data_IF_331617350823
#
_entry.id   IF_331617350823
#
_cell.length_a   1.000
_cell.length_b   1.000
_cell.length_c   1.000
_cell.angle_alpha   90.00
_cell.angle_beta   90.00
_cell.angle_gamma   90.00
#
_symmetry.space_group_name_H-M   'P 1'
#
loop_
_entity.id
_entity.type
_entity.pdbx_description
1 polymer ?
#
# COMPACT_ATOMS: atom_id res chain seq x y z
N UNK A 1 21.91 -44.40 -32.56
CA UNK A 1 20.62 -45.17 -33.12
C UNK A 1 19.27 -44.44 -32.52
N UNK A 2 18.17 -43.80 -33.03
CA UNK A 2 17.05 -43.54 -32.94
C UNK A 2 17.34 -42.47 -31.26
N UNK A 3 16.56 -41.73 -31.56
CA UNK A 3 15.80 -40.43 -31.99
C UNK A 3 14.43 -40.29 -31.28
N UNK A 4 14.32 -38.75 -30.47
CA UNK A 4 12.73 -38.50 -30.64
C UNK A 4 12.98 -36.73 -30.75
N UNK A 5 11.89 -36.10 -32.03
CA UNK A 5 12.01 -34.47 -32.20
C UNK A 5 11.49 -33.76 -31.37
N UNK A 6 11.86 -32.69 -30.53
CA UNK A 6 11.63 -31.39 -30.70
C UNK A 6 10.69 -31.00 -31.55
N UNK A 7 9.51 -30.51 -31.12
CA UNK A 7 8.53 -29.77 -32.11
C UNK A 7 8.56 -28.70 -32.67
N UNK A 8 8.12 -28.70 -33.86
CA UNK A 8 8.49 -28.06 -35.19
C UNK A 8 6.97 -26.52 -34.82
N UNK A 9 8.00 -25.49 -33.91
CA UNK A 9 7.11 -24.16 -33.91
C UNK A 9 7.15 -23.79 -35.68
N UNK A 10 5.57 -23.79 -36.25
CA UNK A 10 5.11 -23.17 -37.51
C UNK A 10 5.73 -21.61 -37.69
N UNK A 11 6.63 -21.90 -38.49
CA UNK A 11 6.65 -20.23 -39.16
C UNK A 11 5.73 -19.08 -39.56
N UNK A 12 5.23 -18.32 -38.81
CA UNK A 12 3.97 -17.70 -39.48
C UNK A 12 4.93 -16.35 -39.60
N UNK A 13 4.61 -16.50 -41.30
CA UNK A 13 5.43 -15.06 -42.00
C UNK A 13 4.55 -13.85 -41.78
N UNK A 14 5.34 -12.54 -41.35
CA UNK A 14 4.60 -11.77 -41.04
C UNK A 14 5.07 -11.21 -42.34
N UNK A 15 4.09 -10.48 -43.39
CA UNK A 15 4.92 -9.44 -44.64
C UNK A 15 4.56 -8.21 -43.51
N UNK A 16 5.63 -6.92 -44.12
CA UNK A 16 6.02 -6.02 -44.02
C UNK A 16 6.06 -5.22 -45.75
N UNK A 17 5.12 -4.73 -45.84
CA UNK A 17 4.77 -3.73 -47.03
C UNK A 17 5.70 -2.83 -46.90
N UNK A 18 7.22 -2.11 -47.39
CA UNK A 18 7.89 -1.24 -47.69
C UNK A 18 7.94 -0.63 -49.16
N UNK A 19 7.60 0.36 -49.80
CA UNK A 19 8.14 0.66 -50.87
C UNK A 19 9.32 1.37 -51.04
N UNK A 20 10.14 0.56 -52.14
CA UNK A 20 11.14 1.95 -52.62
C UNK A 20 12.24 2.46 -51.70
N UNK A 21 13.61 1.66 -51.99
CA UNK A 21 14.95 2.60 -52.80
C UNK A 21 16.26 1.69 -52.59
N UNK A 22 16.77 1.45 -53.47
CA UNK A 22 18.15 0.33 -53.48
C UNK A 22 19.15 1.46 -53.13
N UNK A 23 20.52 0.92 -52.05
CA UNK A 23 21.73 1.66 -52.03
C UNK A 23 22.76 0.59 -51.63
N UNK A 24 23.45 0.63 -51.81
CA UNK A 24 24.35 -0.62 -51.32
C UNK A 24 25.59 0.18 -50.22
N UNK A 25 25.52 -0.39 -48.88
CA UNK A 25 26.34 -0.36 -47.91
C UNK A 25 26.21 -0.99 -46.88
N UNK A 26 26.92 -1.88 -46.07
CA UNK A 26 27.04 -2.94 -45.07
C UNK A 26 26.83 -1.85 -43.88
N UNK A 27 25.34 -2.21 -43.19
CA UNK A 27 24.97 -1.46 -41.77
C UNK A 27 24.08 -2.53 -41.30
N UNK A 28 24.72 -3.37 -40.40
CA UNK A 28 24.74 -3.66 -38.89
C UNK A 28 23.75 -3.09 -38.33
N UNK A 29 22.49 -3.31 -38.25
CA UNK A 29 21.23 -2.62 -37.49
C UNK A 29 21.17 -3.01 -36.04
N UNK A 30 21.80 -2.53 -35.31
CA UNK A 30 21.69 -2.68 -33.77
C UNK A 30 19.97 -2.61 -33.31
N UNK A 31 18.98 -3.32 -33.27
CA UNK A 31 18.48 -2.74 -32.30
C UNK A 31 17.59 -3.14 -31.31
N UNK A 32 18.14 -1.87 -30.26
CA UNK A 32 18.26 -2.75 -28.69
C UNK A 32 16.67 -2.58 -28.49
N UNK A 33 16.12 -3.49 -27.71
CA UNK A 33 14.86 -4.14 -27.26
C UNK A 33 13.70 -4.16 -27.57
N UNK A 34 13.15 -5.65 -27.75
CA UNK A 34 12.03 -5.86 -27.97
C UNK A 34 11.29 -6.56 -26.70
N UNK A 35 10.95 -5.44 -25.90
CA UNK A 35 9.90 -6.12 -24.87
C UNK A 35 8.54 -6.48 -25.37
N UNK A 36 8.44 -8.00 -25.28
CA UNK A 36 7.10 -8.83 -25.10
C UNK A 36 6.99 -9.62 -23.88
N UNK A 37 5.57 -9.64 -23.75
CA UNK A 37 5.29 -10.32 -22.33
C UNK A 37 4.64 -11.64 -23.16
N UNK A 38 6.06 -12.85 -22.62
CA UNK A 38 5.08 -14.17 -22.75
C UNK A 38 4.96 -14.69 -21.29
N UNK A 39 3.88 -15.24 -20.79
CA UNK A 39 3.71 -15.46 -19.44
C UNK A 39 5.06 -16.75 -18.86
N UNK A 40 5.47 -16.19 -18.05
CA UNK A 40 6.16 -17.44 -17.55
C UNK A 40 7.83 -17.03 -17.59
N UNK A 41 8.59 -16.22 -18.27
CA UNK A 41 9.91 -15.94 -18.68
C UNK A 41 10.25 -14.58 -19.05
N UNK A 42 11.04 -13.91 -17.67
CA UNK A 42 11.37 -12.84 -18.01
C UNK A 42 12.86 -12.93 -19.33
N UNK A 43 12.79 -12.97 -21.07
CA UNK A 43 13.97 -13.47 -21.41
C UNK A 43 14.91 -11.74 -21.66
N UNK A 44 16.05 -12.05 -20.78
CA UNK A 44 17.09 -11.79 -21.03
C UNK A 44 17.57 -11.94 -22.47
N UNK A 45 17.38 -11.90 -23.94
CA UNK A 45 17.97 -12.36 -25.00
C UNK A 45 18.48 -11.21 -25.29
N UNK A 46 19.73 -11.84 -26.22
CA UNK A 46 20.21 -10.91 -27.24
C UNK A 46 20.28 -11.62 -28.67
N UNK A 47 18.81 -10.62 -29.55
CA UNK A 47 18.62 -10.85 -31.02
C UNK A 47 19.83 -10.43 -31.58
N UNK A 48 20.13 -11.66 -32.65
CA UNK A 48 20.95 -11.32 -33.47
C UNK A 48 20.03 -11.60 -34.96
N UNK A 49 20.19 -10.42 -35.84
CA UNK A 49 19.50 -10.52 -36.92
C UNK A 49 20.31 -10.65 -38.39
N UNK A 50 20.62 -11.63 -39.03
CA UNK A 50 21.42 -11.68 -40.12
C UNK A 50 20.84 -11.46 -41.08
N UNK A 51 21.42 -10.85 -42.51
CA UNK A 51 20.40 -10.31 -43.63
C UNK A 51 22.03 -11.09 -44.95
N UNK A 52 21.05 -12.49 -45.26
CA UNK A 52 22.39 -12.84 -46.66
C UNK A 52 21.44 -12.98 -47.75
N UNK A 53 21.63 -12.73 -48.76
CA UNK A 53 20.82 -12.85 -50.10
C UNK A 53 19.25 -12.81 -50.05
N UNK A 54 18.71 -11.85 -49.24
CA UNK A 54 17.21 -11.62 -49.11
C UNK A 54 16.41 -12.39 -48.37
N UNK A 55 17.29 -13.03 -47.63
CA UNK A 55 16.74 -14.06 -46.77
C UNK A 55 17.21 -13.36 -45.23
N UNK A 56 16.13 -13.28 -43.85
CA UNK A 56 16.25 -12.46 -42.36
C UNK A 56 16.77 -14.43 -41.86
N UNK A 57 18.20 -14.31 -41.04
CA UNK A 57 17.80 -15.31 -40.08
C UNK A 57 17.80 -14.71 -39.13
N UNK A 58 16.96 -15.50 -37.54
CA UNK A 58 17.01 -14.85 -36.51
C UNK A 58 17.33 -15.46 -35.39
N UNK A 59 18.70 -15.24 -34.91
CA UNK A 59 19.13 -16.28 -33.72
C UNK A 59 18.89 -15.12 -32.67
N UNK A 60 18.26 -15.99 -30.86
CA UNK A 60 17.88 -15.83 -29.74
C UNK A 60 18.56 -16.20 -28.85
N UNK A 61 19.82 -15.82 -28.46
CA UNK A 61 20.44 -16.37 -27.33
C UNK A 61 20.16 -15.51 -26.06
N UNK A 62 19.58 -17.08 -25.12
CA UNK A 62 19.39 -16.64 -23.84
C UNK A 62 21.06 -16.02 -22.89
N UNK A 63 20.92 -14.90 -22.62
CA UNK A 63 22.19 -13.95 -21.86
C UNK A 63 21.98 -14.71 -20.02
N UNK A 64 20.96 -14.89 -19.53
CA UNK A 64 20.41 -15.41 -18.65
C UNK A 64 19.01 -15.72 -17.70
N UNK A 65 19.14 -17.41 -17.79
CA UNK A 65 17.73 -17.92 -17.11
C UNK A 65 17.58 -17.25 -16.29
N UNK A 66 16.44 -16.27 -15.99
CA UNK A 66 15.43 -15.91 -14.87
C UNK A 66 14.67 -16.89 -14.53
N UNK A 67 14.12 -17.29 -13.23
CA UNK A 67 13.43 -17.89 -13.27
C UNK A 67 11.99 -17.47 -12.51
N UNK A 68 10.86 -17.61 -12.19
CA UNK A 68 9.89 -16.38 -11.48
C UNK A 68 9.28 -15.32 -12.39
N UNK A 69 8.70 -14.72 -11.87
CA UNK A 69 8.78 -14.57 -10.06
C UNK A 69 7.48 -15.57 -9.90
N UNK A 70 8.19 -15.96 -8.18
CA UNK A 70 7.33 -16.69 -7.45
C UNK A 70 7.14 -17.27 -6.24
N UNK A 71 6.42 -18.10 -5.59
CA UNK A 71 6.93 -18.35 -4.27
C UNK A 71 8.35 -19.02 -3.73
N UNK A 72 8.98 -18.13 -2.82
CA UNK A 72 10.66 -19.01 -3.11
C UNK A 72 9.79 -20.60 -2.07
N UNK A 73 11.06 -21.56 -2.55
CA UNK A 73 11.15 -23.19 -1.71
C UNK A 73 11.41 -22.44 -0.24
N UNK A 74 11.14 -23.43 0.37
CA UNK A 74 11.78 -23.45 1.84
C UNK A 74 13.08 -23.38 1.87
N UNK A 75 13.90 -24.19 1.51
CA UNK A 75 15.14 -24.20 1.09
C UNK A 75 16.09 -22.97 0.38
N UNK A 76 15.13 -22.00 -0.28
CA UNK A 76 15.68 -20.99 -0.78
C UNK A 76 15.77 -19.50 0.47
N UNK A 77 14.64 -19.89 1.44
CA UNK A 77 14.58 -18.60 2.48
C UNK A 77 15.82 -17.80 2.97
N UNK A 78 16.77 -18.76 2.82
CA UNK A 78 18.31 -17.63 3.26
C UNK A 78 18.85 -16.83 1.95
N UNK A 79 18.80 -17.47 0.87
CA UNK A 79 18.88 -16.71 -0.29
C UNK A 79 17.90 -15.15 -0.47
N UNK A 80 16.62 -15.59 -0.31
CA UNK A 80 15.97 -14.41 -0.10
C UNK A 80 16.33 -13.62 1.08
N UNK A 81 16.24 -13.95 2.08
CA UNK A 81 16.80 -12.95 3.43
C UNK A 81 17.87 -12.25 3.00
N UNK A 82 19.08 -12.61 2.26
CA UNK A 82 20.11 -11.94 1.78
C UNK A 82 20.44 -11.20 0.98
N UNK A 83 19.20 -11.43 0.04
CA UNK A 83 18.64 -9.96 -1.08
C UNK A 83 17.99 -8.78 -0.46
N UNK A 84 17.10 -9.45 0.82
CA UNK A 84 16.17 -8.61 1.31
C UNK A 84 17.58 -7.54 2.37
N UNK A 85 18.30 -7.83 3.26
CA UNK A 85 18.91 -7.46 3.86
C UNK A 85 20.29 -6.96 3.17
N UNK A 86 21.06 -7.54 1.67
CA UNK A 86 22.16 -6.05 1.78
C UNK A 86 22.02 -5.16 0.69
N UNK A 87 20.15 -5.28 -0.29
CA UNK A 87 19.59 -4.36 -0.51
C UNK A 87 19.19 -3.44 0.23
N UNK A 88 18.33 -3.14 1.19
CA UNK A 88 17.66 -2.62 2.17
C UNK A 88 17.97 -1.95 3.34
N UNK A 89 18.49 -3.30 4.40
CA UNK A 89 19.04 -3.31 5.53
C UNK A 89 20.24 -3.09 5.76
N UNK A 90 21.25 -3.45 5.26
CA UNK A 90 23.15 -3.51 5.65
C UNK A 90 23.34 -2.15 4.92
N UNK A 91 22.79 -1.24 3.81
CA UNK A 91 23.32 0.00 3.68
C UNK A 91 22.84 1.21 4.49
N UNK A 92 21.64 0.75 5.77
CA UNK A 92 21.16 1.55 6.46
C UNK A 92 21.76 0.85 8.48
N UNK A 93 22.77 0.21 8.16
CA UNK A 93 23.87 -0.40 9.18
C UNK A 93 23.02 -1.02 9.77
N UNK A 94 21.81 -2.25 9.63
CA UNK A 94 21.64 -3.14 9.96
C UNK A 94 22.42 -4.31 9.82
N UNK A 95 22.97 -4.75 11.19
CA UNK A 95 23.98 -6.24 11.10
C UNK A 95 23.64 -7.03 10.54
N UNK A 96 22.33 -8.06 10.79
CA UNK A 96 21.36 -8.88 9.60
C UNK A 96 20.02 -8.22 9.35
N UNK A 97 19.12 -8.99 8.45
CA UNK A 97 18.07 -9.18 8.31
C UNK A 97 16.79 -8.58 9.20
N UNK A 98 16.79 -9.80 10.25
CA UNK A 98 16.04 -8.99 11.15
C UNK A 98 15.86 -8.18 11.97
N UNK A 99 17.01 -7.44 12.62
CA UNK A 99 17.60 -6.62 12.97
C UNK A 99 16.77 -5.04 12.23
N UNK A 100 17.22 -5.35 10.53
CA UNK A 100 16.42 -3.88 10.01
C UNK A 100 15.29 -4.45 10.25
N UNK A 101 14.37 -5.56 9.73
CA UNK A 101 13.30 -5.87 9.42
C UNK A 101 12.27 -5.84 10.78
N UNK A 102 12.72 -5.42 11.96
CA UNK A 102 11.84 -5.51 12.85
C UNK A 102 11.32 -3.77 12.70
N UNK A 103 12.02 -3.12 12.36
CA UNK A 103 11.53 -1.74 12.33
C UNK A 103 9.72 -1.92 11.46
N UNK A 104 9.70 -3.26 10.83
CA UNK A 104 8.60 -3.14 9.63
C UNK A 104 8.45 -4.60 9.99
N UNK A 105 7.45 -4.60 11.68
CA UNK A 105 7.29 -6.25 11.82
C UNK A 105 6.64 -7.03 11.24
N UNK A 106 5.72 -6.40 10.98
CA UNK A 106 4.90 -7.71 9.69
C UNK A 106 5.88 -8.29 8.50
N UNK A 107 7.03 -7.68 8.50
CA UNK A 107 7.84 -8.25 7.12
C UNK A 107 8.10 -9.74 8.04
N UNK A 108 8.05 -9.56 9.78
CA UNK A 108 8.85 -10.89 10.08
C UNK A 108 7.68 -11.59 10.57
N UNK A 109 5.77 -11.45 10.36
CA UNK A 109 5.12 -12.11 10.91
C UNK A 109 5.06 -13.62 10.34
N UNK A 110 4.62 -14.76 11.30
CA UNK A 110 4.24 -16.20 10.39
C UNK A 110 3.58 -15.68 8.74
N UNK A 111 4.62 -16.59 8.06
CA UNK A 111 3.91 -16.42 6.76
C UNK A 111 4.54 -15.83 5.62
N UNK A 112 5.38 -14.76 6.75
CA UNK A 112 5.53 -13.87 5.62
C UNK A 112 6.36 -14.17 4.29
N UNK A 113 7.26 -15.15 4.45
CA UNK A 113 7.89 -15.78 3.51
C UNK A 113 6.67 -16.67 2.37
N UNK A 114 5.84 -16.98 2.49
CA UNK A 114 4.42 -17.71 2.09
C UNK A 114 4.12 -16.29 1.09
N UNK A 115 4.23 -15.05 1.91
CA UNK A 115 3.86 -13.84 0.95
C UNK A 115 4.59 -12.81 0.34
N UNK A 116 5.30 -13.68 0.09
CA UNK A 116 6.82 -13.00 -0.75
C UNK A 116 7.27 -13.91 -2.19
N UNK A 117 7.12 -12.92 -3.12
CA UNK A 117 7.92 -13.29 -4.49
C UNK A 117 9.27 -12.95 -4.58
N UNK A 118 9.87 -13.76 -5.17
CA UNK A 118 11.51 -13.84 -5.67
C UNK A 118 11.38 -14.09 -7.16
N UNK A 119 12.75 -13.26 -7.83
CA UNK A 119 13.20 -14.17 -9.43
C UNK A 119 14.24 -14.49 -8.58
N UNK A 120 14.91 -15.84 -9.39
CA UNK A 120 16.27 -16.48 -9.25
C UNK A 120 16.83 -16.23 -10.44
N UNK A 121 17.93 -16.50 -10.33
CA UNK A 121 19.43 -16.48 -11.65
C UNK A 121 19.99 -17.98 -11.08
N UNK A 122 20.32 -18.54 -11.87
CA UNK A 122 21.01 -20.34 -11.08
C UNK A 122 20.46 -20.55 -9.82
N UNK A 123 19.53 -20.52 -9.43
CA UNK A 123 18.77 -20.98 -7.83
C UNK A 123 19.02 -19.75 -6.85
N UNK A 124 19.64 -18.53 -7.28
CA UNK A 124 19.68 -17.50 -6.62
C UNK A 124 18.52 -16.41 -6.20
N UNK A 125 18.29 -16.31 -5.42
CA UNK A 125 17.57 -15.33 -5.38
C UNK A 125 17.64 -13.65 -6.24
N UNK A 126 17.45 -12.56 -6.84
CA UNK A 126 18.23 -11.91 -7.05
C UNK A 126 17.54 -10.46 -7.29
N UNK A 127 16.66 -10.48 -6.76
CA UNK A 127 15.11 -9.50 -6.77
C UNK A 127 13.86 -10.58 -6.48
N UNK A 128 13.51 -9.34 -5.24
CA UNK A 128 12.69 -9.81 -4.60
C UNK A 128 11.64 -8.80 -3.90
N UNK A 129 10.40 -9.10 -3.50
CA UNK A 129 8.95 -8.29 -2.81
C UNK A 129 8.43 -9.18 -2.08
N UNK A 130 8.00 -8.92 -1.12
CA UNK A 130 7.30 -8.83 0.23
C UNK A 130 5.48 -8.14 -0.39
N UNK A 131 5.01 -8.96 0.13
CA UNK A 131 3.23 -8.76 0.09
C UNK A 131 2.42 -8.97 1.39
N UNK A 132 1.78 -8.61 1.81
CA UNK A 132 0.61 -8.71 3.04
C UNK A 132 -0.74 -7.83 2.80
N UNK A 133 -2.01 -9.10 2.66
CA UNK A 133 -3.39 -8.60 2.47
C UNK A 133 -4.06 -8.64 3.97
N UNK A 134 -4.90 -7.45 4.28
CA UNK A 134 -5.66 -7.07 5.07
C UNK A 134 -7.06 -6.77 4.95
N UNK A 135 -8.41 -7.62 5.36
CA UNK A 135 -9.76 -7.09 5.50
C UNK A 135 -9.87 -6.25 5.77
N UNK A 136 -10.47 -4.40 5.39
CA UNK A 136 -10.94 -3.82 6.61
C UNK A 136 -12.38 -3.36 6.42
N UNK A 137 -13.08 -2.78 7.36
CA UNK A 137 -14.54 -2.04 7.11
C UNK A 137 -14.38 -0.82 7.56
N UNK A 138 -15.02 -0.61 6.20
CA UNK A 138 -15.55 0.88 5.86
C UNK A 138 -17.10 0.90 6.03
N UNK A 139 -17.91 1.59 6.43
CA UNK A 139 -19.40 1.90 6.60
C UNK A 139 -20.20 0.77 6.30
N UNK A 140 -19.58 -0.32 7.38
CA UNK A 140 -20.42 -1.47 7.58
C UNK A 140 -19.96 -2.81 6.11
N UNK A 141 -19.49 -2.15 5.11
CA UNK A 141 -18.58 -2.49 3.96
C UNK A 141 -17.43 -2.83 4.19
N UNK A 142 -17.36 -4.74 4.36
CA UNK A 142 -15.60 -5.28 3.84
C UNK A 142 -15.51 -4.82 2.43
N UNK A 143 -14.24 -4.37 2.30
CA UNK A 143 -12.87 -4.35 1.08
C UNK A 143 -11.52 -4.79 1.97
N UNK A 144 -10.76 -5.10 0.77
CA UNK A 144 -9.73 -5.85 1.13
C UNK A 144 -8.38 -4.88 0.11
N UNK A 145 -7.24 -4.69 1.71
CA UNK A 145 -6.15 -3.64 0.57
C UNK A 145 -4.90 -4.97 0.55
N UNK A 146 -4.38 -5.01 -0.44
CA UNK A 146 -3.09 -5.64 -0.27
C UNK A 146 -1.81 -3.79 0.16
N UNK A 147 -0.73 -5.04 0.82
CA UNK A 147 0.70 -3.84 0.82
C UNK A 147 1.95 -4.31 0.51
N UNK A 148 1.99 -3.76 -0.42
CA UNK A 148 4.02 -3.81 -0.97
C UNK A 148 5.26 -2.85 -0.13
N UNK A 149 6.04 -4.03 -0.01
CA UNK A 149 7.11 -3.55 0.98
C UNK A 149 8.38 -4.53 0.27
N UNK A 150 9.74 -3.61 0.81
CA UNK A 150 10.79 -4.70 1.17
C UNK A 150 11.08 -4.90 -0.69
N UNK A 151 10.80 -3.82 -1.30
CA UNK A 151 11.18 -3.82 -2.71
C UNK A 151 12.66 -4.23 -3.26
N UNK A 152 13.68 -5.69 -3.48
CA UNK A 152 14.93 -5.20 -3.63
C UNK A 152 14.83 -5.62 -4.53
N UNK A 153 16.33 -5.26 -5.47
CA UNK A 153 16.86 -5.96 -6.93
C UNK A 153 18.59 -5.96 -6.43
N UNK A 154 19.16 -7.07 -6.41
CA UNK A 154 20.52 -6.81 -6.42
C UNK A 154 21.51 -5.64 -7.69
N UNK A 155 22.32 -5.01 -6.96
CA UNK A 155 22.76 -4.08 -7.65
C UNK A 155 23.15 -4.78 -9.08
N UNK A 156 23.79 -6.06 -9.43
CA UNK A 156 23.99 -6.14 -10.67
C UNK A 156 23.32 -6.85 -11.91
N UNK A 157 21.91 -6.69 -11.26
CA UNK A 157 20.47 -7.55 -11.72
C UNK A 157 19.84 -6.46 -12.18
N UNK A 158 20.45 -4.60 -11.48
CA UNK A 158 19.41 -3.62 -12.08
C UNK A 158 19.63 -3.64 -13.55
N UNK A 159 18.38 -2.97 -13.54
CA UNK A 159 17.98 -2.55 -15.16
C UNK A 159 17.30 -3.31 -15.85
N UNK A 160 17.54 -4.49 -15.63
CA UNK A 160 16.76 -6.11 -16.19
C UNK A 160 15.04 -6.13 -16.03
N UNK A 161 14.46 -5.14 -16.16
CA UNK A 161 12.94 -5.22 -15.42
C UNK A 161 12.80 -6.55 -14.81
N UNK A 162 13.68 -6.83 -13.74
CA UNK A 162 12.97 -7.84 -12.64
C UNK A 162 12.52 -6.98 -11.57
N UNK A 163 12.50 -6.28 -10.77
CA UNK A 163 11.56 -5.16 -9.86
C UNK A 163 10.21 -4.79 -10.26
N UNK A 164 10.13 -4.77 -12.04
CA UNK A 164 8.75 -4.51 -12.21
C UNK A 164 8.25 -5.97 -12.89
N UNK A 165 8.80 -7.21 -13.59
CA UNK A 165 8.27 -8.09 -13.62
C UNK A 165 7.36 -8.30 -12.39
N UNK A 166 8.16 -8.53 -11.28
CA UNK A 166 7.88 -9.29 -9.57
C UNK A 166 6.82 -8.01 -9.43
N UNK A 167 6.43 -6.65 -9.48
CA UNK A 167 5.17 -5.92 -8.99
C UNK A 167 4.22 -6.42 -9.19
N UNK A 168 4.16 -6.47 -11.06
CA UNK A 168 3.23 -6.58 -11.85
C UNK A 168 2.52 -8.11 -11.47
N UNK A 169 3.24 -8.79 -11.15
CA UNK A 169 2.84 -10.52 -10.96
C UNK A 169 2.30 -9.92 -9.30
N UNK A 170 2.59 -9.29 -7.81
CA UNK A 170 1.67 -8.97 -7.47
C UNK A 170 0.52 -8.70 -7.64
N UNK A 171 0.62 -6.95 -8.12
CA UNK A 171 -0.59 -6.34 -8.34
C UNK A 171 -1.25 -7.49 -9.09
N UNK A 172 -1.31 -8.58 -9.76
CA UNK A 172 -1.88 -9.48 -10.68
C UNK A 172 -2.77 -10.60 -9.73
N UNK A 173 -1.53 -11.11 -8.33
CA UNK A 173 -2.17 -11.00 -7.25
C UNK A 173 -3.38 -11.14 -5.93
N UNK A 174 -2.96 -9.44 -6.16
CA UNK A 174 -3.79 -9.22 -5.73
C UNK A 174 -5.62 -9.15 -6.26
N UNK A 175 -5.65 -8.61 -7.62
CA UNK A 175 -6.46 -8.98 -8.29
C UNK A 175 -7.41 -10.35 -8.19
N UNK A 176 -6.22 -10.82 -8.24
CA UNK A 176 -6.76 -13.04 -8.25
C UNK A 176 -7.37 -13.48 -6.73
N UNK A 177 -7.12 -12.07 -5.89
CA UNK A 177 -7.80 -12.45 -4.61
C UNK A 177 -8.62 -11.36 -4.27
N UNK A 178 -8.97 -10.61 -5.05
CA UNK A 178 -10.15 -9.74 -4.99
C UNK A 178 -10.04 -8.78 -3.88
N UNK A 179 -8.71 -7.80 -3.44
CA UNK A 179 -8.04 -6.76 -3.57
C UNK A 179 -8.32 -5.92 -4.23
N UNK A 180 -9.16 -4.68 -2.97
CA UNK A 180 -9.67 -3.96 -3.70
C UNK A 180 -8.66 -2.67 -3.85
N UNK A 181 -7.57 -1.98 -3.46
CA UNK A 181 -6.97 -0.99 -2.92
C UNK A 181 -5.62 -1.85 -2.43
N UNK A 182 -4.34 -1.30 -2.99
CA UNK A 182 -3.09 -0.97 -2.78
C UNK A 182 -2.21 -0.20 -1.97
N UNK A 183 -1.66 -0.81 -0.79
CA UNK A 183 -0.58 0.74 -0.20
C UNK A 183 1.04 0.13 -0.23
N UNK A 184 1.65 0.91 -1.15
CA UNK A 184 3.24 0.55 -1.29
C UNK A 184 3.68 1.77 -0.20
N UNK A 185 5.04 1.21 0.19
CA UNK A 185 5.24 1.84 1.17
C UNK A 185 6.47 3.16 0.78
N UNK A 186 6.48 3.12 -0.72
CA UNK A 186 7.91 4.25 -1.43
C UNK A 186 6.85 4.48 -2.54
N UNK A 187 7.18 6.28 -3.17
CA UNK A 187 6.89 6.27 -4.35
C UNK A 187 8.11 6.26 -5.13
N UNK A 188 8.44 5.52 -5.79
CA UNK A 188 9.24 5.46 -6.88
C UNK A 188 8.56 5.45 -8.24
N UNK A 189 8.80 6.18 -9.31
CA UNK A 189 8.36 5.84 -10.78
C UNK A 189 7.75 4.73 -11.32
N UNK A 190 8.40 3.33 -10.54
CA UNK A 190 7.78 2.51 -11.37
C UNK A 190 6.57 2.22 -10.51
N UNK A 191 6.02 2.53 -8.98
CA UNK A 191 4.69 2.64 -8.43
C UNK A 191 3.68 3.14 -9.01
N UNK A 192 4.57 4.40 -9.19
CA UNK A 192 3.61 4.92 -10.07
C UNK A 192 2.55 4.37 -11.40
N UNK A 193 3.45 3.74 -12.19
CA UNK A 193 2.94 2.93 -13.40
C UNK A 193 2.34 2.26 -13.44
N UNK A 194 2.73 1.63 -11.94
CA UNK A 194 1.03 0.54 -11.55
C UNK A 194 -0.37 1.58 -10.94
N UNK A 195 -0.48 2.68 -11.15
CA UNK A 195 -1.12 3.36 -10.70
C UNK A 195 -1.36 4.24 -9.18
N UNK A 196 -0.23 3.74 -8.49
CA UNK A 196 0.26 4.05 -7.23
C UNK A 196 0.48 5.15 -6.93
N UNK A 197 -0.49 6.20 -6.37
CA UNK A 197 -0.01 7.82 -5.83
C UNK A 197 -0.36 8.18 -4.28
N UNK A 198 0.51 9.00 -3.93
CA UNK A 198 0.22 9.58 -2.49
C UNK A 198 -1.42 10.23 -2.54
N UNK A 199 -2.08 9.99 -0.87
CA UNK A 199 -3.52 10.14 -0.97
C UNK A 199 -3.33 11.12 0.07
N UNK A 200 -4.71 12.01 0.51
CA UNK A 200 -4.73 12.69 1.73
C UNK A 200 -5.83 12.02 3.01
N UNK A 201 -6.61 12.96 3.31
CA UNK A 201 -7.58 12.06 4.00
C UNK A 201 -7.05 12.22 5.40
N UNK A 202 -6.22 12.62 6.20
CA UNK A 202 -5.59 12.63 7.29
C UNK A 202 -5.34 13.91 7.50
N UNK A 203 -6.21 14.70 8.98
CA UNK A 203 -5.27 15.65 9.67
C UNK A 203 -4.85 15.50 10.80
N UNK A 204 -3.49 16.08 10.87
CA UNK A 204 -2.28 16.30 11.91
C UNK A 204 -2.55 17.36 12.99
N UNK A 205 -3.60 17.33 14.02
CA UNK A 205 -3.82 17.68 15.30
C UNK A 205 -2.47 18.27 15.73
N UNK A 206 -2.19 19.03 16.33
CA UNK A 206 -0.71 20.03 16.98
C UNK A 206 -0.86 20.17 18.00
N UNK A 207 -0.51 20.41 19.35
CA UNK A 207 -0.64 21.01 20.18
C UNK A 207 0.47 20.67 21.18
N UNK A 208 0.87 21.62 22.13
CA UNK A 208 2.32 21.14 23.62
C UNK A 208 1.43 20.55 24.37
N UNK A 209 2.23 19.95 25.17
CA UNK A 209 1.31 19.11 26.47
C UNK A 209 1.34 20.10 27.48
N UNK A 210 1.80 21.45 27.56
CA UNK A 210 0.93 22.19 28.19
C UNK A 210 0.12 22.81 27.85
N UNK A 211 -0.30 22.90 26.28
CA UNK A 211 -1.54 22.96 25.66
C UNK A 211 -2.65 22.23 26.32
N UNK A 212 -2.16 21.09 25.74
CA UNK A 212 -3.86 19.97 26.07
C UNK A 212 -4.00 20.12 27.29
N UNK A 213 -2.78 19.84 28.60
CA UNK A 213 -3.67 20.00 29.68
C UNK A 213 -4.20 20.80 30.14
N UNK A 214 -4.41 22.40 29.67
CA UNK A 214 -4.68 23.18 29.83
C UNK A 214 -6.11 23.32 29.11
N UNK A 215 -6.34 23.20 28.12
CA UNK A 215 -7.77 23.40 27.08
C UNK A 215 -8.81 21.43 27.36
N UNK A 216 -7.93 20.47 27.72
CA UNK A 216 -8.95 19.41 27.92
C UNK A 216 -9.21 19.58 29.64
N UNK A 217 -9.77 20.03 30.10
CA UNK A 217 -9.92 19.94 31.78
C UNK A 217 -11.67 19.31 31.71
N UNK A 218 -11.91 18.95 31.06
CA UNK A 218 -14.02 18.62 31.05
C UNK A 218 -13.65 17.17 30.54
N UNK A 219 -12.67 16.10 29.76
CA UNK A 219 -12.51 15.29 29.92
C UNK A 219 -12.91 14.00 30.78
N UNK A 220 -12.91 12.70 30.95
CA UNK A 220 -13.06 11.77 32.03
C UNK A 220 -11.72 11.81 32.32
N UNK A 221 -11.82 11.52 33.76
CA UNK A 221 -10.08 10.76 34.35
C UNK A 221 -9.62 9.56 34.07
N UNK A 222 -8.69 9.52 33.71
CA UNK A 222 -8.43 7.50 32.87
C UNK A 222 -6.89 7.84 33.77
N UNK A 223 -6.30 6.46 33.24
CA UNK A 223 -5.12 6.33 33.19
C UNK A 223 -4.33 5.95 32.30
N UNK A 224 -3.17 5.93 32.09
CA UNK A 224 -2.53 5.42 30.47
C UNK A 224 -1.51 4.17 31.35
N UNK A 225 -1.94 2.81 30.77
CA UNK A 225 -0.87 1.67 31.38
C UNK A 225 -0.16 0.97 30.11
N UNK A 226 0.99 1.01 29.65
CA UNK A 226 2.08 0.41 28.49
C UNK A 226 1.39 -0.98 28.81
N UNK A 227 1.24 -1.32 27.56
CA UNK A 227 0.67 -2.81 27.27
C UNK A 227 2.46 -3.85 27.38
N UNK A 228 1.73 -5.17 27.90
CA UNK A 228 3.09 -6.02 27.08
C UNK A 228 2.19 -7.29 26.08
N UNK A 229 3.53 -7.71 25.53
CA UNK A 229 3.02 -9.34 25.08
C UNK A 229 2.00 -10.22 25.60
N UNK A 230 1.73 -9.85 26.74
CA UNK A 230 0.43 -10.68 27.10
C UNK A 230 -1.04 -9.64 26.47
N UNK A 231 -1.15 -8.13 26.27
CA UNK A 231 -2.08 -7.91 26.45
C UNK A 231 -2.57 -8.07 25.02
N UNK A 232 -2.25 -8.89 23.78
CA UNK A 232 -1.99 -9.32 22.95
C UNK A 232 -3.64 -8.96 22.25
N UNK A 233 -4.22 -10.07 22.47
CA UNK A 233 -5.63 -10.33 22.87
C UNK A 233 -6.67 -8.99 23.49
N UNK A 234 -6.40 -8.48 24.35
CA UNK A 234 -7.30 -7.25 25.21
C UNK A 234 -7.16 -6.25 23.54
N UNK A 235 -6.00 -5.68 23.62
CA UNK A 235 -6.03 -4.84 22.15
C UNK A 235 -6.75 -5.32 21.27
N UNK A 236 -6.63 -6.48 20.35
CA UNK A 236 -7.14 -6.86 19.19
C UNK A 236 -9.10 -6.68 19.34
N UNK A 237 -9.42 -7.04 20.92
CA UNK A 237 -10.93 -6.73 21.26
C UNK A 237 -11.17 -5.58 21.63
N UNK A 238 -10.51 -4.45 21.97
CA UNK A 238 -10.76 -2.77 22.13
C UNK A 238 -10.94 -2.40 20.65
N UNK A 239 -9.96 -3.26 19.71
CA UNK A 239 -9.86 -2.28 18.68
C UNK A 239 -10.89 -3.20 17.32
N UNK A 240 -11.99 -4.05 17.82
CA UNK A 240 -12.85 -4.73 17.35
C UNK A 240 -13.69 -3.89 17.11
N UNK A 241 -14.27 -2.75 17.90
CA UNK A 241 -15.29 -2.01 18.46
C UNK A 241 -15.30 -0.63 17.33
N UNK A 242 -13.99 -0.60 16.75
CA UNK A 242 -13.86 0.68 15.73
C UNK A 242 -14.75 0.66 14.91
N UNK A 243 -15.53 1.75 14.13
CA UNK A 243 -16.30 1.03 12.82
C UNK A 243 -15.64 1.40 11.41
N UNK A 244 -14.36 1.81 11.83
CA UNK A 244 -13.80 2.05 10.61
C UNK A 244 -11.82 1.31 11.70
N UNK A 245 -11.61 -0.17 10.53
CA UNK A 245 -10.80 -1.20 11.08
C UNK A 245 -10.57 -1.97 10.12
N UNK A 246 -9.13 -2.62 10.30
CA UNK A 246 -8.52 -3.41 10.18
C UNK A 246 -9.46 -4.73 10.54
N UNK A 247 -9.35 -5.89 10.01
CA UNK A 247 -9.76 -7.38 10.43
C UNK A 247 -8.35 -7.93 10.61
N UNK A 248 -8.02 -7.35 12.00
CA UNK A 248 -6.48 -7.98 11.88
C UNK A 248 -6.66 -9.23 13.01
N UNK A 249 -5.66 -10.34 12.59
CA UNK A 249 -5.21 -11.36 13.33
C UNK A 249 -4.63 -10.96 14.71
N UNK A 250 -4.97 -11.36 15.77
CA UNK A 250 -4.28 -11.12 17.47
C UNK A 250 -2.79 -11.43 16.97
N UNK A 251 -1.96 -12.10 16.14
CA UNK A 251 -0.74 -12.26 15.55
C UNK A 251 -0.11 -11.02 15.18
N UNK A 252 -0.48 -10.14 14.70
CA UNK A 252 -0.05 -8.81 14.26
C UNK A 252 0.02 -8.00 15.74
N UNK A 253 -0.71 -8.31 16.72
CA UNK A 253 -0.70 -7.39 17.72
C UNK A 253 0.19 -7.85 18.35
N UNK A 254 0.75 -9.15 18.58
CA UNK A 254 1.74 -10.07 19.24
C UNK A 254 3.07 -9.39 18.64
N UNK A 255 3.13 -9.49 17.09
CA UNK A 255 4.55 -9.08 16.52
C UNK A 255 4.93 -7.23 16.82
N UNK A 256 4.05 -6.84 17.07
CA UNK A 256 4.30 -4.89 17.00
C UNK A 256 4.24 -4.87 18.69
N UNK A 257 3.72 -5.73 19.36
CA UNK A 257 4.59 -5.63 21.16
C UNK A 257 5.56 -6.26 21.04
N UNK A 258 5.67 -6.99 20.46
CA UNK A 258 7.68 -7.76 20.62
C UNK A 258 8.32 -6.83 20.03
N UNK A 259 8.43 -6.16 18.77
CA UNK A 259 9.15 -5.82 17.79
C UNK A 259 9.26 -3.82 18.57
N UNK A 260 8.17 -3.52 19.26
CA UNK A 260 7.93 -2.29 19.68
C UNK A 260 7.85 -1.06 18.39
N UNK A 261 7.91 -1.57 17.29
CA UNK A 261 7.86 -0.55 15.60
C UNK A 261 6.67 -0.97 15.02
N UNK A 262 6.80 0.73 14.27
CA UNK A 262 5.37 0.38 12.86
C UNK A 262 6.03 1.57 11.83
N UNK A 263 6.39 0.80 10.96
CA UNK A 263 6.37 1.80 9.43
C UNK A 263 7.89 2.68 9.98
N UNK A 264 8.34 1.59 10.58
CA UNK A 264 10.39 2.52 10.49
C UNK A 264 10.51 2.82 11.76
N UNK A 265 9.14 3.00 12.74
CA UNK A 265 8.83 3.93 13.91
C UNK A 265 9.04 3.45 14.96
N UNK A 266 9.84 3.39 16.20
CA UNK A 266 9.35 3.07 17.48
C UNK A 266 8.03 3.63 17.75
N UNK A 267 7.19 2.56 18.48
CA UNK A 267 6.19 2.93 19.04
C UNK A 267 5.78 1.76 20.39
N UNK A 268 4.91 2.20 21.08
CA UNK A 268 4.11 1.64 21.83
C UNK A 268 2.37 1.68 22.21
N UNK A 269 1.67 0.55 22.76
CA UNK A 269 0.71 0.76 23.40
C UNK A 269 0.25 0.82 24.34
N UNK A 270 -0.30 2.10 24.65
CA UNK A 270 -0.88 2.48 26.18
C UNK A 270 -2.69 2.26 26.56
N UNK A 271 -2.61 1.34 27.02
CA UNK A 271 -4.08 1.28 27.18
C UNK A 271 -4.62 2.23 28.06
N UNK A 272 -5.98 2.56 27.47
CA UNK A 272 -6.42 3.59 28.41
C UNK A 272 -7.64 2.87 29.34
N UNK A 273 -7.35 3.03 30.63
CA UNK A 273 -8.04 2.42 31.59
C UNK A 273 -9.00 3.63 32.85
N UNK A 274 -10.13 3.53 33.06
CA UNK A 274 -11.06 4.06 33.69
C UNK A 274 -11.16 3.37 34.79
N UNK A 275 -11.23 3.69 35.91
CA UNK A 275 -11.45 2.94 37.14
C UNK A 275 -10.26 1.25 37.04
N UNK A 276 -11.38 0.17 36.90
CA UNK A 276 -10.81 -1.11 36.81
C UNK A 276 -10.99 -1.87 35.24
N UNK A 277 -11.86 -0.96 34.21
CA UNK A 277 -12.24 -1.55 33.27
C UNK A 277 -11.02 -0.56 31.33
N UNK A 278 -10.73 -1.53 30.90
CA UNK A 278 -9.64 -0.87 29.91
C UNK A 278 -10.88 -0.74 28.47
N UNK A 279 -10.42 0.20 28.40
CA UNK A 279 -11.78 0.96 27.76
C UNK A 279 -11.22 1.61 26.44
N UNK A 280 -10.12 2.01 25.83
CA UNK A 280 -9.06 2.00 24.72
C UNK A 280 -8.08 1.62 24.50
N UNK A 281 -7.10 2.30 23.69
CA UNK A 281 -6.12 2.30 23.42
C UNK A 281 -5.15 3.64 23.02
N UNK A 282 -4.05 3.76 22.83
CA UNK A 282 -3.40 4.75 22.11
C UNK A 282 -1.79 3.98 21.63
N UNK A 283 -1.80 4.03 20.10
CA UNK A 283 -0.53 3.75 19.58
C UNK A 283 0.65 4.80 19.04
N UNK A 284 1.40 5.24 20.10
CA UNK A 284 2.13 6.14 19.68
C UNK A 284 3.65 5.86 19.85
N UNK A 285 4.86 7.13 18.99
CA UNK A 285 5.79 6.97 18.72
C UNK A 285 6.90 7.09 20.30
N UNK A 286 7.65 6.19 20.15
CA UNK A 286 8.86 6.92 21.46
C UNK A 286 8.92 8.73 20.90
N UNK A 287 9.18 9.22 21.97
CA UNK A 287 10.07 10.19 22.13
C UNK A 287 10.34 11.17 20.72
N UNK A 288 10.30 11.49 19.67
CA UNK A 288 10.76 11.82 18.72
C UNK A 288 11.64 13.52 19.18
N UNK A 289 12.92 13.77 18.60
CA UNK A 289 13.57 14.60 18.79
C UNK A 289 14.01 15.40 17.30
N UNK A 290 14.02 16.62 16.15
CA UNK A 290 14.64 16.76 15.40
C UNK A 290 14.87 18.52 14.82
N UNK A 291 15.76 19.14 14.83
CA UNK A 291 15.82 20.19 14.30
C UNK A 291 15.59 21.43 16.11
N UNK A 292 15.58 20.80 17.11
CA UNK A 292 15.47 21.38 18.68
C UNK A 292 13.85 21.00 18.35
N UNK A 293 13.19 20.57 17.93
CA UNK A 293 11.61 20.22 18.40
C UNK A 293 11.72 18.54 18.76
N UNK A 294 10.38 18.63 19.67
CA UNK A 294 10.74 17.82 20.56
C UNK A 294 8.73 16.97 20.15
N UNK A 295 9.04 16.02 20.01
CA UNK A 295 7.38 15.28 19.45
C UNK A 295 7.12 13.54 20.21
N UNK A 296 5.32 13.51 20.31
CA UNK A 296 5.35 12.28 20.37
C UNK A 296 4.21 12.14 19.38
N UNK A 297 4.45 11.20 18.70
CA UNK A 297 3.01 10.89 17.78
C UNK A 297 1.91 9.84 17.98
N UNK A 298 0.76 10.16 18.26
CA UNK A 298 0.00 9.10 18.39
C UNK A 298 -1.12 9.30 16.73
N UNK A 299 -0.47 8.01 16.10
CA UNK A 299 -0.96 7.53 14.91
C UNK A 299 -1.92 6.81 14.43
N UNK A 300 -2.64 5.93 15.87
CA UNK A 300 -3.59 5.10 15.95
C UNK A 300 -3.99 5.07 17.46
N UNK A 301 -5.44 5.16 17.24
CA UNK A 301 -6.43 4.71 19.10
C UNK A 301 -7.71 4.22 18.53
N UNK A 302 -8.04 3.82 19.35
CA UNK A 302 -9.19 3.31 19.58
C UNK A 302 -10.24 3.59 21.28
N UNK A 303 -11.11 3.49 21.22
CA UNK A 303 -12.28 3.36 22.28
C UNK A 303 -12.97 4.62 22.13
N UNK A 304 -14.10 4.61 23.14
CA UNK A 304 -14.88 5.77 22.84
C UNK A 304 -14.44 7.29 23.00
N UNK A 305 -14.38 8.23 21.91
CA UNK A 305 -13.68 9.86 22.13
C UNK A 305 -13.76 10.24 22.86
N UNK A 306 -14.63 10.20 24.05
CA UNK A 306 -14.38 11.10 25.14
C UNK A 306 -13.43 10.93 26.35
N UNK A 307 -13.49 9.68 25.91
CA UNK A 307 -12.00 8.29 26.82
C UNK A 307 -10.86 8.76 26.20
N UNK A 308 -10.87 9.02 25.02
CA UNK A 308 -9.17 9.02 24.39
C UNK A 308 -9.20 10.84 24.40
N UNK A 309 -9.83 11.32 24.48
CA UNK A 309 -9.52 13.07 24.73
C UNK A 309 -9.02 13.25 26.36
N UNK A 310 -9.72 12.28 27.38
CA UNK A 310 -8.91 12.12 29.00
C UNK A 310 -7.47 11.40 28.15
N UNK A 311 -7.41 10.34 27.95
CA UNK A 311 -6.47 9.42 27.52
C UNK A 311 -5.00 10.55 26.87
N UNK A 312 -5.44 11.39 25.83
CA UNK A 312 -4.68 12.71 25.71
C UNK A 312 -4.34 13.32 26.57
N UNK A 313 -5.28 13.98 27.29
CA UNK A 313 -4.49 15.03 28.57
C UNK A 313 -3.43 14.23 29.49
N UNK A 314 -3.77 13.02 29.86
CA UNK A 314 -3.06 11.82 30.82
C UNK A 314 -1.84 12.22 30.15
N UNK A 315 -1.80 11.71 28.90
CA UNK A 315 -0.15 11.41 28.00
C UNK A 315 0.54 13.02 28.21
N UNK A 316 -0.16 14.08 27.65
CA UNK A 316 0.17 15.23 28.52
C UNK A 316 0.66 15.66 29.34
N UNK A 317 0.18 14.99 30.72
CA UNK A 317 0.72 15.24 32.08
C UNK A 317 1.89 14.18 32.24
N UNK A 318 2.01 13.40 31.69
CA UNK A 318 3.37 12.53 31.91
C UNK A 318 4.76 13.34 30.57
N UNK A 319 4.09 14.22 30.00
CA UNK A 319 5.28 14.76 29.21
C UNK A 319 5.93 16.16 29.46
N UNK A 320 7.17 16.42 28.92
CA UNK A 320 7.26 17.44 29.67
C UNK A 320 6.82 19.09 28.89
N UNK A 321 6.59 20.00 29.44
CA UNK A 321 5.45 21.26 28.90
C UNK A 321 5.80 21.30 27.65
N UNK A 322 6.77 21.34 26.99
CA UNK A 322 7.53 22.02 25.51
C UNK A 322 7.24 20.93 24.75
N UNK A 323 6.99 19.30 24.95
CA UNK A 323 6.66 18.41 24.00
C UNK A 323 5.76 18.78 23.05
N UNK A 324 5.71 18.55 21.92
CA UNK A 324 4.64 18.66 20.49
C UNK A 324 3.62 17.17 20.66
N UNK A 325 2.84 17.21 20.87
CA UNK A 325 1.65 15.58 21.12
C UNK A 325 0.96 16.14 19.65
N UNK A 326 1.29 15.10 18.76
CA UNK A 326 0.79 15.38 17.16
C UNK A 326 -0.27 14.11 17.17
N UNK A 327 -1.33 14.40 17.08
CA UNK A 327 -2.48 13.86 16.78
C UNK A 327 -2.99 13.47 15.44
N UNK A 328 -2.78 12.49 14.95
CA UNK A 328 -3.50 11.79 13.41
C UNK A 328 -4.87 11.22 13.21
N UNK A 329 -5.37 12.25 12.63
CA UNK A 329 -6.75 12.01 13.06
C UNK A 329 -7.71 11.89 10.87
N UNK A 330 -8.21 10.71 11.08
CA UNK A 330 -9.09 10.21 9.84
C UNK A 330 -10.13 11.32 9.54
N UNK A 331 -10.50 12.22 8.60
CA UNK A 331 -11.25 13.49 8.38
C UNK A 331 -12.68 13.35 8.75
N UNK A 332 -13.22 11.67 8.86
CA UNK A 332 -14.82 11.88 9.32
C UNK A 332 -14.43 11.03 10.39
N UNK A 333 -13.19 11.11 11.33
CA UNK A 333 -13.63 10.70 12.98
C UNK A 333 -13.99 11.75 13.43
N UNK A 334 -15.15 11.07 14.53
CA UNK A 334 -15.75 12.14 15.70
C UNK A 334 -14.73 12.96 16.52
N UNK A 335 -13.34 12.48 16.71
CA UNK A 335 -12.44 12.81 17.40
C UNK A 335 -11.51 14.21 17.22
N UNK A 336 -12.24 14.91 15.69
CA UNK A 336 -11.94 15.57 15.02
C UNK A 336 -12.59 16.72 15.68
N UNK A 337 -13.98 16.79 15.77
CA UNK A 337 -14.78 17.81 16.06
C UNK A 337 -14.74 18.22 17.40
N UNK A 338 -14.08 17.16 18.31
CA UNK A 338 -14.08 17.64 19.44
C UNK A 338 -12.67 18.37 19.78
N UNK A 339 -11.17 17.98 19.12
CA UNK A 339 -10.29 18.64 19.28
C UNK A 339 -10.31 20.18 18.45
N UNK A 340 -10.99 20.19 17.76
CA UNK A 340 -12.05 21.62 16.77
C UNK A 340 -12.26 22.58 17.93
N UNK A 341 -13.38 22.18 18.58
CA UNK A 341 -13.87 22.56 19.85
C UNK A 341 -13.24 23.30 20.46
N UNK A 342 -11.71 22.81 21.43
CA UNK A 342 -11.17 22.68 22.04
C UNK A 342 -9.80 23.91 21.41
N UNK A 343 -10.09 24.10 19.99
CA UNK A 343 -9.22 25.21 19.68
C UNK A 343 -7.72 24.79 19.01
N UNK A 344 -7.92 22.98 19.36
CA UNK A 344 -6.90 22.50 18.62
C UNK A 344 -6.46 22.54 17.29
N UNK A 345 -5.32 23.52 16.97
CA UNK A 345 -4.96 23.63 15.21
C UNK A 345 -4.95 21.88 14.28
N UNK A 346 -4.87 22.09 13.25
CA UNK A 346 -4.51 21.13 12.57
C UNK A 346 -4.20 21.26 10.91
N UNK A 347 -3.45 20.74 10.63
CA UNK A 347 -2.47 20.36 8.81
C UNK A 347 -3.07 19.37 8.31
N UNK A 348 -3.49 19.31 7.33
CA UNK A 348 -3.97 17.90 6.35
C UNK A 348 -2.39 17.22 6.06
N UNK A 349 -2.16 16.60 5.98
CA UNK A 349 -1.29 15.37 5.92
C UNK A 349 -1.43 14.66 4.84
N UNK A 350 -0.32 13.97 3.97
CA UNK A 350 -0.02 12.81 3.25
C UNK A 350 -0.64 11.80 4.33
N UNK A 351 -0.86 10.45 3.51
CA UNK A 351 -0.99 9.28 4.09
C UNK A 351 0.05 8.38 4.02
N UNK A 352 0.42 7.88 4.62
CA UNK A 352 2.09 6.89 4.58
C UNK A 352 1.96 6.09 3.15
N UNK A 353 2.86 6.18 2.36
CA UNK A 353 2.94 5.41 1.23
C UNK A 353 2.34 5.99 -0.27
N UNK A 354 1.98 5.10 -1.34
CA UNK A 354 1.00 5.51 -2.06
C UNK A 354 0.33 4.48 -2.44
N UNK A 355 -0.88 4.48 -2.93
CA UNK A 355 -2.10 3.98 -2.79
C UNK A 355 -2.57 3.90 -4.24
N UNK A 356 -2.86 2.49 -4.71
CA UNK A 356 -3.60 1.95 -6.16
C UNK A 356 -4.58 1.39 -5.76
N UNK A 357 -5.52 1.71 -7.03
CA UNK A 357 -6.82 0.89 -7.13
C UNK A 357 -7.02 -0.27 -7.93
N UNK A 358 -7.04 -1.58 -7.25
CA UNK A 358 -7.25 -2.41 -8.41
C UNK A 358 -7.63 -2.99 -9.11
N UNK A 359 -9.12 -3.30 -8.57
CA UNK A 359 -10.18 -3.33 -9.36
C UNK A 359 -11.48 -2.51 -8.81
N UNK A 360 -11.88 -1.12 -9.82
CA UNK A 360 -12.93 -0.61 -9.47
C UNK A 360 -14.60 -0.55 -9.70
N UNK A 361 -14.58 -1.84 -10.31
CA UNK A 361 -15.66 -2.18 -10.33
C UNK A 361 -15.87 -3.19 -9.33
N UNK A 362 -15.19 -3.90 -9.56
CA UNK A 362 -15.56 -5.13 -8.06
C UNK A 362 -15.38 -4.07 -7.01
N UNK A 363 -14.83 -3.12 -6.83
CA UNK A 363 -14.87 -2.32 -5.00
C UNK A 363 -15.90 -1.28 -5.13
N UNK A 364 -16.35 -0.50 -6.06
CA UNK A 364 -17.64 -0.13 -6.67
C UNK A 364 -19.06 -0.88 -5.94
N UNK A 365 -19.05 -2.20 -6.55
CA UNK A 365 -20.14 -3.38 -5.85
C UNK A 365 -20.01 -3.63 -4.26
N UNK A 366 -18.78 -3.98 -4.08
CA UNK A 366 -18.55 -4.20 -2.86
C UNK A 366 -19.35 -2.72 -1.60
N UNK A 367 -19.49 -1.66 -2.44
CA UNK A 367 -19.71 -0.34 -1.69
C UNK A 367 -21.11 -0.38 -2.13
N UNK A 368 -21.83 -0.85 -2.41
CA UNK A 368 -23.49 -0.69 -2.93
C UNK A 368 -24.35 -0.61 -1.70
N UNK A 369 -24.59 -1.78 -0.22
CA UNK A 369 -24.79 -1.01 0.40
C UNK A 369 -24.42 0.26 1.15
N UNK A 370 -23.24 0.53 1.34
CA UNK A 370 -22.98 2.32 1.72
C UNK A 370 -23.77 3.18 0.85
N UNK A 371 -23.59 3.15 -0.68
CA UNK A 371 -24.42 3.85 -1.81
C UNK A 371 -25.69 3.90 -1.79
N UNK A 372 -26.71 2.56 -0.70
CA UNK A 372 -28.18 2.61 -0.55
C UNK A 372 -28.38 3.77 0.03
N UNK A 373 -27.50 3.39 1.63
CA UNK A 373 -27.70 4.79 2.25
C UNK A 373 -27.69 5.98 2.40
N UNK A 374 -27.30 6.56 0.92
CA UNK A 374 -27.00 7.78 0.73
C UNK A 374 -27.73 8.10 -0.51
N UNK A 375 -27.79 7.51 -1.78
CA UNK A 375 -29.20 7.54 -2.80
C UNK A 375 -30.19 6.95 -2.87
N UNK A 376 -30.74 7.32 -3.83
CA UNK A 376 -32.08 6.76 -3.98
C UNK A 376 -31.94 5.36 -4.61
N UNK A 377 -32.51 4.25 -3.82
CA UNK A 377 -32.40 3.01 -3.77
C UNK A 377 -32.76 2.51 -5.60
N UNK A 378 -33.44 3.08 -6.03
CA UNK A 378 -33.77 2.93 -7.80
C UNK A 378 -32.58 3.30 -8.24
N UNK A 379 -31.79 4.13 -8.30
CA UNK A 379 -30.16 4.85 -9.18
C UNK A 379 -29.21 3.66 -8.42
N UNK A 380 -28.93 3.14 -7.09
CA UNK A 380 -28.13 2.67 -6.80
C UNK A 380 -28.27 0.99 -7.97
N UNK A 381 -29.76 0.79 -7.68
CA UNK A 381 -30.17 -0.83 -8.32
C UNK A 381 -29.67 -1.06 -10.14
N UNK A 382 -29.98 0.39 -10.80
CA UNK A 382 -29.86 0.70 -11.65
C UNK A 382 -28.11 0.95 -12.67
N UNK A 383 -27.52 1.28 -11.46
CA UNK A 383 -26.16 1.30 -11.54
C UNK A 383 -25.40 0.14 -12.78
N UNK A 384 -24.72 0.51 -13.51
CA UNK A 384 -23.88 0.18 -14.24
C UNK A 384 -22.36 0.52 -14.57
N UNK A 385 -21.62 -0.39 -14.13
CA UNK A 385 -20.12 0.25 -13.85
C UNK A 385 -19.47 -0.36 -15.21
N UNK A 386 -18.57 0.81 -14.99
CA UNK A 386 -17.19 0.14 -16.36
C UNK A 386 -16.23 1.30 -16.04
N UNK A 387 -14.87 0.05 -16.93
CA UNK A 387 -13.59 0.81 -16.11
C UNK A 387 -12.62 -0.06 -17.63
N UNK A 388 -11.98 1.24 -18.35
CA UNK A 388 -10.74 0.53 -19.29
C UNK A 388 -10.14 1.73 -19.99
N UNK A 389 -8.94 1.88 -20.40
CA UNK A 389 -8.24 2.94 -20.68
C UNK A 389 -7.88 3.96 -20.25
N UNK A 390 -8.12 3.86 -18.55
CA UNK A 390 -8.43 4.54 -17.77
C UNK A 390 -9.64 5.85 -17.35
N UNK A 391 -10.43 4.88 -18.01
CA UNK A 391 -11.73 5.64 -17.92
C UNK A 391 -12.61 4.97 -16.63
N UNK A 392 -13.07 5.44 -16.02
CA UNK A 392 -13.75 4.79 -15.30
C UNK A 392 -15.20 5.19 -15.16
N UNK A 393 -16.13 4.45 -14.55
CA UNK A 393 -17.35 4.72 -15.22
C UNK A 393 -18.78 4.78 -14.13
N UNK A 394 -19.75 4.80 -13.76
CA UNK A 394 -20.84 4.31 -13.22
C UNK A 394 -22.24 5.50 -13.43
N UNK A 395 -22.87 4.61 -14.31
CA UNK A 395 -24.38 5.53 -14.71
C UNK A 395 -25.38 4.96 -14.38
N UNK A 396 -26.65 5.42 -13.98
CA UNK A 396 -27.56 4.20 -13.76
C UNK A 396 -29.06 5.52 -14.26
N UNK A 397 -30.00 5.52 -13.86
CA UNK A 397 -31.03 6.00 -13.49
C UNK A 397 -31.23 7.11 -13.11
N UNK A 398 -30.96 8.53 -13.97
CA UNK A 398 -31.03 10.42 -13.63
C UNK A 398 -29.81 10.10 -12.73
N UNK A 399 -28.64 9.84 -13.16
CA UNK A 399 -27.21 10.55 -13.34
C UNK A 399 -25.88 9.59 -13.74
N UNK A 400 -24.98 9.52 -13.88
CA UNK A 400 -23.51 9.04 -14.15
C UNK A 400 -22.60 9.92 -13.54
N UNK A 401 -21.27 9.06 -13.15
CA UNK A 401 -20.06 9.72 -12.82
C UNK A 401 -18.60 9.45 -13.30
N UNK A 402 -18.13 10.22 -13.91
CA UNK A 402 -16.90 9.39 -14.80
C UNK A 402 -15.52 9.79 -14.18
N UNK A 403 -14.30 9.31 -13.82
CA UNK A 403 -13.60 9.35 -14.00
C UNK A 403 -11.92 8.97 -14.97
N UNK A 404 -11.37 9.80 -15.38
CA UNK A 404 -10.27 10.01 -16.13
C UNK A 404 -9.00 9.94 -15.44
N UNK A 405 -8.18 8.65 -16.05
CA UNK A 405 -6.73 8.63 -15.24
C UNK A 405 -6.79 7.79 -14.19
N UNK A 406 -5.86 7.04 -13.68
CA UNK A 406 -5.55 6.26 -12.17
C UNK A 406 -5.09 7.28 -11.49
N UNK A 407 -4.91 8.70 -11.38
CA UNK A 407 -4.55 9.31 -10.44
C UNK A 407 -5.83 10.20 -10.10
N UNK A 408 -6.71 10.53 -10.61
CA UNK A 408 -8.01 11.27 -10.58
C UNK A 408 -9.40 9.92 -9.78
N UNK A 409 -8.61 8.57 -10.52
CA UNK A 409 -9.60 7.34 -9.65
C UNK A 409 -8.85 7.47 -8.24
N UNK A 410 -7.62 7.12 -7.78
CA UNK A 410 -6.77 7.21 -6.25
C UNK A 410 -7.66 8.14 -5.49
N UNK A 411 -7.40 9.50 -6.30
CA UNK A 411 -7.88 10.59 -5.24
C UNK A 411 -9.16 11.19 -5.24
N UNK A 412 -9.72 10.30 -5.77
CA UNK A 412 -11.35 10.51 -5.93
C UNK A 412 -11.95 9.53 -4.48
N UNK A 413 -11.33 8.19 -4.54
CA UNK A 413 -11.62 7.34 -3.59
C UNK A 413 -11.01 7.45 -2.33
N UNK A 414 -9.44 7.70 -2.48
CA UNK A 414 -9.27 7.78 -0.99
C UNK A 414 -8.98 9.24 -0.32
N UNK A 415 -9.07 10.25 -1.45
CA UNK A 415 -8.56 11.59 -0.79
C UNK A 415 -7.36 11.92 -1.47
N UNK A 416 -7.88 13.52 -2.24
CA UNK A 416 -7.01 13.94 -2.74
C UNK A 416 -5.64 14.54 -1.80
N UNK A 417 -4.24 14.46 -1.88
CA UNK A 417 -3.03 14.97 -0.92
C UNK A 417 -3.34 16.49 -0.81
N UNK A 418 -2.63 17.00 -0.01
CA UNK A 418 -2.51 18.41 0.78
C UNK A 418 -2.09 18.70 -0.72
N UNK A 419 -2.37 20.36 -1.19
CA UNK A 419 -1.90 20.92 -2.21
C UNK A 419 -2.05 20.67 -3.55
N UNK A 420 -2.92 19.91 -3.90
CA UNK A 420 -2.99 18.89 -5.13
C UNK A 420 -4.51 19.30 -5.80
N UNK A 421 -5.02 18.93 -6.60
CA UNK A 421 -6.44 19.41 -7.20
C UNK A 421 -6.73 18.22 -8.43
N UNK A 422 -7.77 17.86 -8.15
CA UNK A 422 -8.69 17.11 -8.73
C UNK A 422 -9.07 17.37 -9.75
N UNK A 423 -9.07 17.20 -11.33
CA UNK A 423 -9.56 17.91 -12.22
C UNK A 423 -10.27 16.87 -13.43
N UNK A 424 -9.84 15.36 -13.53
CA UNK A 424 -10.39 14.35 -14.16
C UNK A 424 -11.45 13.88 -14.05
N UNK A 425 -12.50 14.29 -13.00
CA UNK A 425 -13.80 13.95 -12.34
C UNK A 425 -14.70 14.73 -12.67
N UNK A 426 -15.57 13.90 -13.33
CA UNK A 426 -17.52 14.54 -14.16
C UNK A 426 -18.22 13.55 -13.32
N UNK A 427 -19.24 14.59 -12.73
CA UNK A 427 -20.57 13.25 -12.55
C UNK A 427 -21.72 14.87 -13.09
N UNK A 428 -22.95 13.80 -12.82
CA UNK A 428 -24.30 14.40 -13.36
C UNK A 428 -25.73 13.96 -12.68
N UNK A 429 -26.09 14.79 -12.17
CA UNK A 429 -27.73 14.22 -11.66
C UNK A 429 -26.84 13.59 -10.00
N UNK A 430 -27.59 12.48 -9.68
CA UNK A 430 -27.41 11.45 -8.89
C UNK A 430 -25.94 10.72 -8.66
N UNK A 431 -25.33 10.87 -10.02
CA UNK A 431 -23.48 10.86 -9.96
C UNK A 431 -22.96 11.98 -8.96
N UNK A 432 -23.92 13.78 -9.28
CA UNK A 432 -22.65 14.51 -7.98
C UNK A 432 -23.29 14.22 -7.00
N UNK A 433 -24.18 13.60 -6.46
CA UNK A 433 -24.39 13.54 -5.03
C UNK A 433 -23.59 12.44 -4.42
N UNK A 434 -23.72 11.15 -5.46
CA UNK A 434 -22.69 10.59 -4.91
C UNK A 434 -21.23 10.40 -4.64
N UNK A 435 -20.43 11.51 -5.82
CA UNK A 435 -19.35 11.96 -5.44
C UNK A 435 -19.15 13.05 -4.28
N UNK A 436 -20.52 13.75 -3.52
CA UNK A 436 -20.09 14.55 -2.85
C UNK A 436 -20.22 13.49 -1.47
N UNK A 437 -21.25 12.85 -1.28
CA UNK A 437 -21.35 12.25 -0.03
C UNK A 437 -20.87 10.67 0.16
N UNK A 438 -20.33 10.19 -0.90
CA UNK A 438 -19.90 9.17 -0.95
C UNK A 438 -18.57 8.27 -0.81
N UNK A 439 -17.52 10.06 -1.38
CA UNK A 439 -16.35 9.95 -1.81
C UNK A 439 -15.57 11.01 -1.18
N UNK A 440 -14.38 11.08 -0.68
CA UNK A 440 -13.74 10.13 -0.91
C UNK A 440 -13.87 8.84 0.70
N UNK A 441 -13.51 7.95 0.41
CA UNK A 441 -14.04 6.72 1.47
C UNK A 441 -12.48 7.33 2.41
N UNK A 442 -12.42 6.65 3.77
CA UNK A 442 -11.94 6.77 4.95
C UNK A 442 -10.75 5.56 4.99
N UNK A 443 -10.17 5.28 5.28
CA UNK A 443 -8.87 4.39 5.35
C UNK A 443 -8.81 4.35 7.11
N UNK A 444 -8.62 3.21 7.87
CA UNK A 444 -7.87 2.79 9.14
C UNK A 444 -6.16 3.56 9.18
N UNK A 445 -6.04 3.67 10.04
CA UNK A 445 -4.27 4.12 10.24
C UNK A 445 -3.66 2.59 9.90
N UNK A 446 -2.97 2.96 8.54
CA UNK A 446 -2.02 1.82 7.96
C UNK A 446 -0.30 1.52 8.51
N UNK A 447 0.00 2.26 9.48
CA UNK A 447 1.40 2.05 10.14
C UNK A 447 1.50 0.53 10.61
N UNK A 448 0.43 0.29 11.21
CA UNK A 448 0.99 -1.18 11.99
C UNK A 448 0.88 -2.08 10.70
N UNK A 449 -0.01 -2.21 9.55
CA UNK A 449 0.15 -2.97 8.35
C UNK A 449 0.97 -2.63 7.19
N UNK A 450 1.63 -1.83 7.53
CA UNK A 450 3.05 -1.12 6.54
C UNK A 450 4.51 -2.39 6.82
N UNK A 451 4.96 -2.68 5.50
CA UNK A 451 6.25 -3.48 5.15
C UNK A 451 6.82 -3.02 3.93
#
# INVERSE_FOLDING_TARGET
>A
MVSTPLARLQTRKFKFNSHGVLFPMASAVAIDGIQGYYVGLALNCKLTISVYGGRFAMEVELIEPFEGPRTPKLEETESVINVLHSVFFEPHGAPRYENGASRWPMALRPGAMDETFAMFCNGRAVSVIQRLERDFIVYGCKLRIGYVGSVSTLPEFRNRGLASTILAATMHRFAENGVNFVCISGDRPMYRRVGARPTGGVLRFRATAEELKRIITDAPKVSLRRASTEDAYLLAHLYEGEALRFIRPVSDYEVVLKYEHCAGQRCEFQIVEEANAQVGYLLLTSLQERDGRKWVRVFEFCGERVYIMGALRELASALPSDVEVWIDVGCTDALRRLLELKGIKWTEVRRPGTYAVVDFVSTMRKLMPYFESHLPISFVRSLELNAGRERFVAYGEGGWLQVTGETNLVWMMLGTPPDETISGVHAYGLGEKMLKECFPLPLPPVEMNMI
#
